data_IF_154375871182
#
_entry.id   IF_154375871182
#
_cell.length_a   1.000
_cell.length_b   1.000
_cell.length_c   1.000
_cell.angle_alpha   90.00
_cell.angle_beta   90.00
_cell.angle_gamma   90.00
#
_symmetry.space_group_name_H-M   'P 1'
#
loop_
_entity.id
_entity.type
_entity.pdbx_description
1 polymer ?
#
# COMPACT_ATOMS: atom_id res chain seq x y z
N UNK A 1 22.75 50.04 34.42
CA UNK A 1 22.04 49.00 35.40
C UNK A 1 21.23 48.00 34.12
N UNK A 2 22.45 47.04 33.93
CA UNK A 2 21.62 45.88 33.31
C UNK A 2 22.32 44.83 33.87
N UNK A 3 22.18 43.57 34.41
CA UNK A 3 20.67 42.41 33.92
C UNK A 3 20.51 41.54 35.37
N UNK A 4 19.20 41.46 35.30
CA UNK A 4 19.06 40.09 35.84
C UNK A 4 17.85 39.61 35.01
N UNK A 5 18.24 38.91 33.73
CA UNK A 5 17.40 37.86 33.05
C UNK A 5 18.03 36.64 32.96
N UNK A 6 18.85 36.52 33.11
CA UNK A 6 19.81 35.37 32.33
C UNK A 6 19.51 34.34 33.23
N UNK A 7 19.82 34.40 34.56
CA UNK A 7 19.53 33.08 35.86
C UNK A 7 18.60 32.62 36.13
N UNK A 8 17.70 33.33 35.69
CA UNK A 8 16.00 32.47 35.80
C UNK A 8 15.55 31.73 34.23
N UNK A 9 16.20 31.87 33.08
CA UNK A 9 15.89 31.22 32.50
C UNK A 9 17.02 30.04 32.24
N UNK A 10 17.95 30.09 32.97
CA UNK A 10 18.45 29.03 33.39
C UNK A 10 18.22 27.76 34.18
N UNK A 11 17.39 28.23 34.71
CA UNK A 11 17.21 27.19 35.85
C UNK A 11 15.32 26.84 35.81
N UNK A 12 14.77 27.29 34.86
CA UNK A 12 13.64 26.85 33.92
C UNK A 12 13.95 26.07 32.79
N UNK A 13 15.05 26.12 32.27
CA UNK A 13 15.54 24.89 31.35
C UNK A 13 16.60 23.78 31.83
N UNK A 14 16.54 23.89 33.13
CA UNK A 14 17.66 22.81 34.02
C UNK A 14 16.26 21.82 34.33
N UNK A 15 15.34 22.31 35.34
CA UNK A 15 14.12 22.10 35.55
C UNK A 15 13.08 20.89 34.35
N UNK A 16 13.11 21.40 32.98
CA UNK A 16 12.35 20.59 31.88
C UNK A 16 13.18 19.97 31.38
N UNK A 17 14.40 19.72 31.36
CA UNK A 17 15.32 18.65 31.26
C UNK A 17 15.32 17.67 32.80
N UNK A 18 14.83 17.54 33.40
CA UNK A 18 15.27 17.10 34.57
C UNK A 18 13.55 16.27 34.38
N UNK A 19 12.64 17.07 34.18
CA UNK A 19 11.39 16.72 34.13
C UNK A 19 11.35 15.51 32.68
N UNK A 20 11.86 15.80 31.42
CA UNK A 20 11.97 15.27 30.52
C UNK A 20 12.83 13.64 30.77
N UNK A 21 13.94 13.87 31.48
CA UNK A 21 14.37 12.91 32.15
C UNK A 21 14.07 11.65 33.03
N UNK A 22 12.86 12.32 33.88
CA UNK A 22 11.76 11.44 34.60
C UNK A 22 10.72 10.89 33.63
N UNK A 23 10.66 11.46 32.70
CA UNK A 23 9.40 11.13 31.54
C UNK A 23 10.10 9.91 30.67
N UNK A 24 11.17 10.15 30.31
CA UNK A 24 11.99 9.34 29.91
C UNK A 24 12.28 7.53 30.49
N UNK A 25 13.16 8.20 31.42
CA UNK A 25 13.06 7.04 32.95
C UNK A 25 11.36 6.35 33.27
N UNK A 26 10.33 6.98 33.49
CA UNK A 26 9.10 6.26 33.30
C UNK A 26 8.73 5.51 32.12
N UNK A 27 8.79 6.37 30.92
CA UNK A 27 8.87 5.17 29.20
C UNK A 27 9.42 3.92 29.41
N UNK A 28 10.82 4.25 29.58
CA UNK A 28 11.37 3.01 29.92
C UNK A 28 11.49 2.01 30.38
N UNK A 29 10.52 2.17 31.98
CA UNK A 29 9.92 1.12 32.81
C UNK A 29 8.64 0.96 32.04
N UNK A 30 8.03 1.43 31.83
CA UNK A 30 7.09 1.08 30.95
C UNK A 30 6.97 0.37 30.26
N UNK A 31 7.84 0.48 29.11
CA UNK A 31 8.23 -0.12 28.03
C UNK A 31 8.43 -1.92 28.66
N UNK A 32 9.49 -2.06 29.44
CA UNK A 32 10.33 -3.08 30.42
C UNK A 32 9.02 -3.99 30.73
N UNK A 33 8.26 -3.66 31.64
CA UNK A 33 7.07 -4.19 31.62
C UNK A 33 6.21 -4.79 30.75
N UNK A 34 5.55 -4.19 30.09
CA UNK A 34 5.07 -4.10 28.33
C UNK A 34 5.77 -5.46 28.01
N UNK A 35 7.04 -5.24 27.77
CA UNK A 35 7.92 -6.50 26.54
C UNK A 35 8.06 -8.34 28.05
N UNK A 36 7.51 -7.75 29.26
CA UNK A 36 7.82 -8.95 30.06
C UNK A 36 6.39 -9.82 30.13
N UNK A 37 5.55 -8.36 29.97
CA UNK A 37 3.86 -9.35 30.09
C UNK A 37 3.52 -9.42 28.41
N UNK A 38 4.01 -9.12 26.99
CA UNK A 38 4.04 -9.37 26.11
C UNK A 38 4.72 -11.10 26.02
N UNK A 39 5.51 -11.19 26.74
CA UNK A 39 7.13 -12.72 26.97
C UNK A 39 5.72 -13.83 27.45
N UNK A 40 5.25 -13.20 28.70
CA UNK A 40 4.28 -14.56 29.36
C UNK A 40 2.76 -14.33 28.86
N UNK A 41 2.53 -13.38 28.30
CA UNK A 41 1.42 -13.87 27.02
C UNK A 41 1.53 -14.91 25.75
N UNK A 42 2.31 -14.82 25.04
CA UNK A 42 3.41 -15.44 24.10
C UNK A 42 3.38 -17.20 24.51
N UNK A 43 4.03 -17.48 25.78
CA UNK A 43 4.33 -18.28 26.49
C UNK A 43 2.78 -19.01 26.72
N UNK A 44 1.71 -18.21 27.89
CA UNK A 44 0.16 -18.49 27.45
C UNK A 44 -0.36 -19.09 26.46
N UNK A 45 0.25 -18.22 25.27
CA UNK A 45 -0.64 -18.64 24.01
C UNK A 45 0.05 -19.83 23.48
N UNK A 46 1.23 -20.34 23.89
CA UNK A 46 1.93 -21.67 23.27
C UNK A 46 2.05 -23.00 23.79
N UNK A 47 1.03 -22.63 25.09
CA UNK A 47 1.20 -23.87 26.33
C UNK A 47 0.13 -24.94 25.24
N UNK A 48 -0.19 -25.75 25.01
CA UNK A 48 -0.49 -27.17 24.54
C UNK A 48 -1.24 -27.10 23.47
N UNK A 49 -0.38 -26.57 22.34
CA UNK A 49 -1.40 -25.91 20.95
C UNK A 49 -0.21 -26.82 19.76
N UNK A 50 -0.75 -27.21 18.91
CA UNK A 50 0.01 -27.49 17.80
C UNK A 50 0.78 -26.87 17.14
N UNK A 51 1.97 -27.46 16.44
CA UNK A 51 3.08 -26.57 15.68
C UNK A 51 3.16 -26.43 14.50
N UNK A 52 2.85 -25.99 13.18
CA UNK A 52 3.10 -26.30 11.72
C UNK A 52 4.40 -25.37 11.62
N UNK A 53 5.09 -27.04 11.01
CA UNK A 53 6.14 -26.00 9.96
C UNK A 53 5.92 -25.99 8.78
N UNK A 54 6.63 -25.12 7.56
CA UNK A 54 6.61 -24.91 6.75
C UNK A 54 7.58 -24.36 6.28
N UNK A 55 8.91 -24.77 5.55
CA UNK A 55 10.05 -24.26 5.49
C UNK A 55 10.63 -23.01 6.91
N UNK A 56 10.84 -21.73 6.32
CA UNK A 56 11.00 -20.73 7.59
C UNK A 56 9.48 -20.85 8.71
N UNK A 57 8.28 -20.79 8.21
CA UNK A 57 7.49 -20.56 9.02
C UNK A 57 6.86 -21.39 9.93
N UNK A 58 6.63 -20.89 11.02
CA UNK A 58 5.95 -21.17 12.18
C UNK A 58 4.43 -21.21 12.61
N UNK A 59 3.79 -22.22 12.45
CA UNK A 59 2.43 -21.23 13.10
C UNK A 59 2.31 -22.20 14.58
N UNK A 60 1.57 -21.88 15.60
CA UNK A 60 1.07 -22.03 16.44
C UNK A 60 -0.51 -22.16 16.86
N UNK A 61 -1.18 -23.13 16.57
CA UNK A 61 -2.69 -23.07 16.52
C UNK A 61 -3.09 -24.00 17.84
N UNK A 62 -4.43 -24.04 18.35
CA UNK A 62 -5.20 -24.74 18.85
C UNK A 62 -6.06 -25.99 17.59
N UNK A 63 -6.16 -26.68 18.07
CA UNK A 63 -6.78 -28.08 17.50
C UNK A 63 -8.13 -27.62 16.69
N UNK A 64 -7.96 -27.12 15.23
CA UNK A 64 -8.95 -27.29 14.92
C UNK A 64 -9.08 -27.30 13.06
N UNK A 65 -10.45 -27.71 12.66
CA UNK A 65 -10.55 -28.12 11.22
C UNK A 65 -9.82 -27.10 9.89
N UNK A 66 -9.35 -26.05 10.95
CA UNK A 66 -8.58 -24.96 9.80
C UNK A 66 -7.67 -25.20 8.32
N UNK A 67 -7.17 -25.55 7.43
CA UNK A 67 -6.70 -26.33 6.56
C UNK A 67 -5.05 -25.36 6.64
N UNK A 68 -4.51 -25.20 8.50
CA UNK A 68 -3.46 -24.50 7.95
C UNK A 68 -2.50 -24.86 7.47
N UNK A 69 -1.88 -26.28 7.67
CA UNK A 69 -0.82 -26.69 6.73
C UNK A 69 -0.65 -26.03 5.56
N UNK A 70 -1.98 -26.74 4.85
CA UNK A 70 -1.98 -26.43 2.92
C UNK A 70 -1.95 -24.72 2.98
N UNK A 71 -2.85 -24.22 3.79
CA UNK A 71 -2.34 -23.33 3.60
C UNK A 71 -1.46 -22.61 3.61
N UNK A 72 -0.35 -22.86 4.57
CA UNK A 72 1.14 -22.77 4.55
C UNK A 72 1.69 -22.79 3.43
N UNK A 73 1.83 -24.66 3.06
CA UNK A 73 2.48 -24.95 2.11
C UNK A 73 1.91 -23.84 0.67
N UNK A 74 0.59 -23.48 0.19
CA UNK A 74 0.42 -22.48 -0.70
C UNK A 74 1.26 -21.14 -0.16
N UNK A 75 1.21 -20.52 0.80
CA UNK A 75 1.52 -19.56 0.94
C UNK A 75 3.19 -19.18 0.81
N UNK A 76 3.55 -20.72 1.50
CA UNK A 76 5.81 -20.36 1.23
C UNK A 76 6.43 -20.02 0.45
N UNK A 77 5.96 -19.96 -1.14
CA UNK A 77 6.88 -20.14 -2.07
C UNK A 77 6.18 -17.88 -2.48
N UNK A 78 5.42 -17.68 -2.10
CA UNK A 78 4.85 -16.59 -2.22
C UNK A 78 6.33 -15.39 -1.08
N UNK A 79 6.00 -16.03 0.19
CA UNK A 79 6.65 -15.28 1.28
C UNK A 79 8.01 -15.32 1.20
N UNK A 80 8.49 -16.57 0.44
CA UNK A 80 10.00 -16.87 0.34
C UNK A 80 10.69 -16.05 -0.80
N UNK A 81 9.83 -15.69 -2.13
CA UNK A 81 10.08 -14.88 -3.14
C UNK A 81 10.33 -13.54 -2.96
N UNK A 82 9.76 -13.38 -2.09
CA UNK A 82 9.35 -11.64 -1.87
C UNK A 82 10.59 -11.58 -0.65
N UNK A 83 10.53 -12.35 0.69
CA UNK A 83 11.69 -12.13 1.38
C UNK A 83 12.93 -12.41 1.43
N UNK A 84 13.26 -13.78 0.23
CA UNK A 84 14.40 -14.21 0.00
C UNK A 84 15.07 -14.64 1.47
N UNK A 85 16.39 -14.08 1.88
CA UNK A 85 16.97 -14.73 2.95
C UNK A 85 16.31 -13.94 4.10
N UNK A 86 15.62 -12.57 4.19
CA UNK A 86 14.47 -12.42 5.47
C UNK A 86 13.99 -13.34 5.70
N UNK A 87 13.11 -14.46 5.07
CA UNK A 87 12.07 -15.34 5.29
C UNK A 87 12.77 -16.48 6.51
N UNK A 88 14.35 -16.16 6.21
CA UNK A 88 14.64 -17.26 7.89
C UNK A 88 14.39 -16.77 9.14
N UNK A 89 14.21 -14.95 9.59
CA UNK A 89 14.17 -14.77 10.50
C UNK A 89 12.54 -14.93 11.38
N UNK A 90 11.51 -16.07 9.87
CA UNK A 90 10.44 -15.84 10.32
C UNK A 90 10.55 -17.21 11.36
N UNK A 91 11.68 -18.10 11.44
CA UNK A 91 11.51 -19.05 12.69
C UNK A 91 11.34 -18.22 13.85
N UNK A 92 11.99 -17.23 14.39
CA UNK A 92 11.72 -16.47 15.35
C UNK A 92 10.62 -15.63 15.90
N UNK A 93 10.03 -15.14 14.68
CA UNK A 93 8.36 -14.63 14.75
C UNK A 93 7.16 -15.59 14.01
N UNK A 94 6.67 -16.27 15.11
CA UNK A 94 5.88 -17.72 14.87
C UNK A 94 4.52 -17.08 14.67
N UNK A 95 3.85 -17.60 13.83
CA UNK A 95 2.36 -17.25 13.93
C UNK A 95 1.48 -17.79 15.22
N UNK A 96 0.69 -16.99 16.12
CA UNK A 96 -0.02 -17.57 16.82
C UNK A 96 -1.63 -17.42 16.44
N UNK A 97 -2.17 -18.40 16.11
CA UNK A 97 -3.05 -18.35 15.81
C UNK A 97 -4.62 -19.64 16.80
N UNK A 98 -5.52 -18.56 16.81
CA UNK A 98 -6.63 -19.28 17.64
C UNK A 98 -7.77 -19.24 16.77
N UNK A 99 -7.93 -20.38 16.45
CA UNK A 99 -9.62 -20.90 15.90
C UNK A 99 -10.25 -20.47 16.24
N UNK A 100 -11.89 -20.00 16.27
CA UNK A 100 -12.87 -19.47 17.01
C UNK A 100 -13.59 -20.19 16.31
N UNK A 101 -14.61 -20.86 17.27
CA UNK A 101 -16.31 -20.91 16.20
C UNK A 101 -17.08 -19.41 16.43
N UNK A 102 -17.33 -19.74 14.60
CA UNK A 102 -18.13 -18.55 14.72
C UNK A 102 -19.68 -18.25 15.15
N UNK A 103 -19.88 -19.66 15.87
CA UNK A 103 -21.34 -19.32 16.20
C UNK A 103 -21.68 -19.06 17.76
N UNK A 104 -20.27 -19.41 18.32
CA UNK A 104 -20.39 -19.41 19.60
C UNK A 104 -20.79 -17.58 20.27
N UNK A 105 -21.60 -17.21 21.29
CA UNK A 105 -22.03 -16.27 22.01
C UNK A 105 -21.36 -16.29 23.15
N UNK A 106 -20.40 -16.97 23.80
CA UNK A 106 -19.85 -16.94 24.86
C UNK A 106 -18.93 -15.73 24.73
N UNK A 107 -18.77 -14.71 26.37
CA UNK A 107 -17.77 -13.89 26.22
C UNK A 107 -16.71 -14.47 26.77
N UNK A 108 -15.80 -13.90 25.73
CA UNK A 108 -14.11 -14.06 25.31
C UNK A 108 -13.46 -13.53 26.03
N UNK A 109 -12.53 -14.31 26.80
CA UNK A 109 -11.31 -13.27 27.28
C UNK A 109 -10.23 -13.05 26.03
N UNK A 110 -9.96 -11.33 26.17
CA UNK A 110 -9.66 -10.87 25.10
C UNK A 110 -7.85 -11.24 24.88
N UNK A 111 -7.62 -11.80 23.60
CA UNK A 111 -6.50 -12.24 23.35
C UNK A 111 -5.83 -11.08 22.49
N UNK A 112 -4.58 -10.60 23.51
CA UNK A 112 -3.75 -9.52 23.35
C UNK A 112 -2.62 -9.61 21.82
N UNK A 113 -2.21 -11.18 21.67
CA UNK A 113 -0.69 -11.95 21.25
C UNK A 113 -1.65 -13.05 20.08
N UNK A 114 -1.33 -12.67 18.69
CA UNK A 114 -1.91 -13.20 18.01
C UNK A 114 -3.16 -13.26 17.06
N UNK A 115 -3.75 -13.86 15.94
CA UNK A 115 -4.83 -14.04 15.03
C UNK A 115 -6.02 -14.57 15.55
N UNK A 116 -6.87 -14.27 15.86
CA UNK A 116 -8.51 -14.90 16.09
C UNK A 116 -9.10 -14.77 14.87
N UNK A 117 -9.41 -16.33 14.37
CA UNK A 117 -10.09 -16.30 13.09
C UNK A 117 -11.13 -17.10 13.21
N UNK A 118 -12.41 -17.27 12.47
CA UNK A 118 -13.29 -18.31 12.08
C UNK A 118 -12.70 -19.72 11.76
N UNK A 119 -12.89 -20.70 12.57
CA UNK A 119 -12.42 -22.18 11.92
C UNK A 119 -13.04 -22.53 11.02
N UNK A 120 -14.22 -22.29 10.50
CA UNK A 120 -14.55 -22.66 8.78
C UNK A 120 -13.88 -21.68 7.78
N UNK A 121 -13.00 -20.84 8.24
CA UNK A 121 -11.99 -20.67 6.74
C UNK A 121 -11.84 -21.50 5.73
N UNK A 122 -12.36 -21.20 4.54
CA UNK A 122 -11.49 -22.30 3.61
C UNK A 122 -10.26 -22.03 3.08
N UNK A 123 -9.59 -22.78 2.33
CA UNK A 123 -7.83 -22.71 1.81
C UNK A 123 -7.55 -21.46 1.80
N UNK A 124 -8.60 -21.00 0.88
CA UNK A 124 -8.17 -19.63 -0.47
C UNK A 124 -8.31 -18.32 1.28
N UNK A 125 -9.23 -18.18 1.70
CA UNK A 125 -9.21 -17.29 2.63
C UNK A 125 -8.05 -17.56 3.84
N UNK A 126 -7.90 -19.00 4.39
CA UNK A 126 -6.71 -18.96 5.36
C UNK A 126 -5.25 -18.32 4.51
N UNK A 127 -5.18 -19.08 3.04
CA UNK A 127 -3.90 -18.65 2.62
C UNK A 127 -3.83 -17.04 2.78
N UNK A 128 -5.29 -16.63 2.28
CA UNK A 128 -4.93 -15.03 2.13
C UNK A 128 -4.33 -14.23 3.89
N UNK A 129 -4.98 -15.02 4.54
CA UNK A 129 -4.48 -14.39 5.75
C UNK A 129 -3.31 -14.58 6.16
N UNK A 130 -2.42 -15.69 6.11
CA UNK A 130 -1.35 -15.77 6.45
C UNK A 130 -0.49 -14.68 5.18
N UNK A 131 -0.39 -14.59 4.19
CA UNK A 131 0.02 -13.59 3.58
C UNK A 131 -0.56 -12.17 3.86
N UNK A 132 -1.44 -11.66 4.37
CA UNK A 132 -1.79 -10.46 4.73
C UNK A 132 -0.76 -10.08 6.01
N UNK A 133 -0.84 -11.53 6.76
CA UNK A 133 -0.34 -11.16 8.30
C UNK A 133 1.18 -11.59 8.77
N UNK A 134 2.09 -11.74 7.61
CA UNK A 134 3.21 -11.80 7.63
C UNK A 134 3.98 -11.62 8.83
N UNK A 135 4.84 -11.81 10.25
CA UNK A 135 5.36 -11.43 11.34
C UNK A 135 6.68 -10.99 10.80
N UNK A 136 6.78 -10.13 9.74
CA UNK A 136 8.31 -9.84 9.94
C UNK A 136 8.28 -8.42 9.99
N UNK A 137 9.58 -7.88 10.46
CA UNK A 137 9.61 -6.20 10.76
C UNK A 137 8.81 -5.56 10.44
N UNK A 138 8.49 -4.54 11.01
CA UNK A 138 7.71 -3.21 9.91
C UNK A 138 8.77 -2.21 9.13
N UNK A 139 8.20 -1.83 8.12
CA UNK A 139 9.06 -1.01 7.29
C UNK A 139 9.40 0.20 8.30
N UNK A 140 10.54 0.69 7.74
CA UNK A 140 10.80 2.20 8.42
C UNK A 140 9.67 3.01 7.98
N UNK A 141 9.56 4.40 8.60
CA UNK A 141 8.64 5.41 8.27
C UNK A 141 8.59 5.87 6.72
N UNK A 142 9.84 6.27 6.47
CA UNK A 142 9.85 6.73 5.27
C UNK A 142 9.21 5.41 3.68
N UNK A 143 10.00 4.29 3.79
CA UNK A 143 9.44 3.47 3.14
C UNK A 143 7.89 3.20 2.81
N UNK A 144 7.38 2.78 4.25
CA UNK A 144 5.95 2.96 4.55
C UNK A 144 4.92 3.92 4.09
N UNK A 145 5.16 5.36 4.44
CA UNK A 145 4.53 6.45 4.10
C UNK A 145 4.92 6.58 2.07
N UNK A 146 5.88 6.04 1.78
CA UNK A 146 6.02 6.46 0.70
C UNK A 146 4.91 5.34 -0.52
N UNK A 147 5.22 4.03 0.40
CA UNK A 147 4.17 3.05 -0.49
C UNK A 147 2.84 2.95 -0.09
N UNK A 148 2.45 3.90 0.63
CA UNK A 148 1.24 4.45 1.67
C UNK A 148 0.07 2.90 1.82
N UNK A 149 0.70 1.66 1.67
CA UNK A 149 0.20 0.18 2.12
C UNK A 149 1.07 -0.71 2.47
N UNK A 150 0.93 -1.75 3.54
CA UNK A 150 1.61 -2.49 3.92
C UNK A 150 2.00 -3.25 2.44
N UNK A 151 3.52 -3.55 2.20
CA UNK A 151 4.27 -4.44 1.49
C UNK A 151 4.03 -6.35 1.63
N UNK A 152 3.16 -6.38 0.61
CA UNK A 152 2.49 -8.22 1.38
C UNK A 152 3.39 -8.82 0.48
N UNK A 153 3.64 -9.91 0.07
CA UNK A 153 3.66 -11.64 -0.58
C UNK A 153 2.50 -11.52 -1.50
N UNK A 154 2.44 -11.95 -2.79
CA UNK A 154 1.19 -12.08 -4.13
C UNK A 154 1.35 -13.58 -4.36
N UNK A 155 0.33 -14.14 -4.19
CA UNK A 155 -0.26 -15.45 -5.28
C UNK A 155 -0.38 -15.17 -7.09
N UNK A 156 -0.78 -13.89 -7.07
CA UNK A 156 -1.28 -13.56 -7.87
C UNK A 156 -0.36 -12.16 -8.54
N UNK A 157 1.02 -12.53 -8.86
CA UNK A 157 1.74 -11.56 -8.94
C UNK A 157 1.43 -10.43 -10.62
N UNK A 158 1.20 -11.55 -11.29
CA UNK A 158 0.41 -11.24 -12.52
C UNK A 158 -0.80 -10.05 -12.53
N UNK A 159 -1.47 -10.46 -11.72
CA UNK A 159 -2.69 -9.69 -11.97
C UNK A 159 -2.43 -8.40 -11.01
N UNK A 160 -1.72 -7.87 -10.20
CA UNK A 160 -1.34 -7.00 -10.01
C UNK A 160 -0.83 -6.06 -11.01
N UNK A 161 0.31 -6.86 -12.02
CA UNK A 161 0.92 -6.08 -12.95
C UNK A 161 -0.35 -5.92 -14.23
N UNK A 162 -1.33 -6.73 -14.23
CA UNK A 162 -2.54 -6.19 -15.27
C UNK A 162 -3.33 -5.31 -14.26
N UNK A 163 -3.62 -4.81 -13.36
CA UNK A 163 -3.81 -4.07 -12.74
C UNK A 163 -2.88 -2.40 -13.01
N UNK A 164 -2.06 -2.08 -13.22
CA UNK A 164 -1.00 -0.98 -13.02
C UNK A 164 -0.78 -1.16 -14.00
N UNK A 165 -1.20 -1.61 -15.41
CA UNK A 165 -1.33 -2.11 -16.75
C UNK A 165 -2.46 -1.07 -17.08
N UNK A 166 -3.57 -1.48 -16.63
CA UNK A 166 -4.94 -0.88 -17.05
C UNK A 166 -4.82 0.85 -15.86
N UNK A 167 -4.08 1.22 -15.00
CA UNK A 167 -4.07 2.47 -14.87
C UNK A 167 -3.01 3.33 -15.64
N UNK A 168 -1.93 2.29 -16.04
CA UNK A 168 -0.85 3.32 -17.13
C UNK A 168 -1.98 3.77 -18.43
N UNK A 169 -2.72 2.94 -18.89
CA UNK A 169 -3.34 3.01 -20.21
C UNK A 169 -4.89 3.97 -19.90
N UNK A 170 -5.36 3.65 -18.81
CA UNK A 170 -6.69 4.73 -18.33
C UNK A 170 -6.50 5.98 -17.60
N UNK A 171 -5.14 6.14 -16.83
CA UNK A 171 -4.65 7.38 -16.32
C UNK A 171 -4.94 8.92 -17.38
N UNK A 172 -5.83 10.01 -16.25
CA UNK A 172 -5.63 11.01 -17.00
C UNK A 172 -4.91 11.55 -17.39
N UNK A 173 -3.29 11.76 -16.70
CA UNK A 173 -2.50 12.25 -16.59
C UNK A 173 -1.58 12.11 -17.15
N UNK A 174 -0.76 13.40 -18.17
CA UNK A 174 0.13 13.09 -18.97
C UNK A 174 1.66 12.39 -18.92
N UNK A 175 2.08 12.77 -17.59
CA UNK A 175 3.22 12.16 -17.11
C UNK A 175 2.97 10.41 -17.04
N UNK A 176 1.54 9.98 -16.70
CA UNK A 176 1.35 8.44 -16.69
C UNK A 176 1.75 7.99 -18.29
N UNK A 177 0.75 8.91 -19.09
CA UNK A 177 1.26 8.43 -20.31
C UNK A 177 2.09 8.46 -21.31
N UNK A 178 3.23 10.07 -20.63
CA UNK A 178 4.57 9.60 -21.15
C UNK A 178 5.44 8.14 -20.51
N UNK A 179 5.11 8.02 -19.29
CA UNK A 179 5.64 6.71 -18.91
C UNK A 179 5.46 5.42 -19.78
N UNK A 180 3.84 5.51 -20.17
CA UNK A 180 3.54 4.44 -20.80
C UNK A 180 4.02 4.41 -22.24
N UNK A 181 4.17 5.31 -23.09
CA UNK A 181 4.66 6.02 -23.81
C UNK A 181 6.23 5.26 -24.14
N UNK A 182 7.18 5.45 -22.90
CA UNK A 182 8.46 4.52 -22.67
C UNK A 182 9.84 5.90 -22.03
N UNK A 183 9.01 6.89 -21.55
CA UNK A 183 10.05 7.75 -21.02
C UNK A 183 10.18 7.53 -19.53
N UNK A 184 11.00 7.02 -19.41
CA UNK A 184 11.60 6.42 -18.13
C UNK A 184 11.78 7.34 -17.39
N UNK A 185 12.44 8.34 -17.29
CA UNK A 185 12.20 9.60 -16.45
C UNK A 185 10.48 10.02 -15.48
N UNK A 186 9.69 9.74 -16.87
CA UNK A 186 8.34 10.28 -16.78
C UNK A 186 7.70 9.04 -15.57
N UNK A 187 8.17 7.80 -16.01
CA UNK A 187 8.16 6.42 -15.02
C UNK A 187 8.38 7.06 -13.83
N UNK A 188 9.68 7.25 -13.22
CA UNK A 188 10.20 7.39 -11.86
C UNK A 188 9.44 8.78 -11.48
N UNK A 189 9.43 10.00 -12.00
CA UNK A 189 8.46 10.95 -11.26
C UNK A 189 6.93 10.45 -11.06
N UNK A 190 6.10 9.71 -11.46
CA UNK A 190 4.95 9.41 -11.57
C UNK A 190 4.81 8.14 -10.10
N UNK A 191 5.98 7.52 -10.01
CA UNK A 191 6.31 6.45 -8.96
C UNK A 191 6.67 7.04 -7.77
N UNK A 192 7.55 8.50 -7.90
CA UNK A 192 8.13 8.94 -6.82
C UNK A 192 8.89 8.99 -6.12
N UNK A 193 9.78 8.63 -7.14
CA UNK A 193 11.72 7.65 -6.88
C UNK A 193 12.42 8.69 -6.69
N UNK A 194 12.56 9.53 -7.21
CA UNK A 194 13.32 10.86 -7.12
C UNK A 194 13.18 12.06 -6.10
N UNK A 195 13.63 13.03 -6.50
CA UNK A 195 12.93 14.37 -5.71
C UNK A 195 11.65 14.52 -5.83
N UNK A 196 11.12 14.92 -5.14
CA UNK A 196 10.19 15.03 -4.51
C UNK A 196 9.48 16.46 -4.34
N UNK A 197 10.47 17.74 -4.69
CA UNK A 197 10.21 19.38 -5.00
C UNK A 197 9.14 19.70 -6.28
N UNK A 198 8.20 20.00 -5.93
CA UNK A 198 7.39 20.22 -7.22
C UNK A 198 6.44 19.20 -7.86
N UNK A 199 6.44 18.27 -7.58
CA UNK A 199 5.24 17.02 -7.71
C UNK A 199 4.35 17.57 -8.41
N UNK A 200 3.62 18.79 -8.46
CA UNK A 200 2.63 19.05 -9.09
C UNK A 200 3.06 19.40 -10.78
N UNK A 201 4.01 19.79 -11.05
CA UNK A 201 4.20 20.28 -12.11
C UNK A 201 5.12 19.12 -12.77
N UNK A 202 5.54 17.91 -12.38
CA UNK A 202 5.82 16.75 -12.32
C UNK A 202 4.49 15.77 -12.91
N UNK A 203 3.95 15.62 -11.93
CA UNK A 203 2.65 14.63 -11.96
C UNK A 203 1.61 15.45 -12.87
N UNK A 204 1.35 16.61 -13.09
CA UNK A 204 0.51 17.41 -14.09
C UNK A 204 1.01 18.30 -14.16
N UNK A 205 1.56 17.85 -15.62
CA UNK A 205 2.60 19.19 -16.47
C UNK A 205 1.70 20.28 -16.90
N UNK A 206 0.16 19.56 -17.54
CA UNK A 206 -0.76 20.99 -18.62
C UNK A 206 -1.24 21.37 -17.40
N UNK A 207 -1.93 22.63 -18.07
CA UNK A 207 -2.79 23.28 -17.34
C UNK A 207 -4.53 22.78 -17.28
N UNK A 208 -4.80 21.76 -18.31
CA UNK A 208 -6.12 21.34 -18.43
C UNK A 208 -6.19 20.27 -17.12
N UNK A 209 -4.87 19.70 -16.74
CA UNK A 209 -5.17 18.70 -16.05
C UNK A 209 -4.76 19.39 -14.18
N UNK A 210 -4.47 20.41 -14.20
CA UNK A 210 -4.83 21.13 -13.21
C UNK A 210 -5.71 21.79 -12.74
N UNK A 211 -6.37 22.34 -14.02
CA UNK A 211 -7.83 22.75 -13.75
C UNK A 211 -8.49 21.50 -13.38
N UNK A 212 -8.45 20.25 -14.04
CA UNK A 212 -9.40 19.02 -13.67
C UNK A 212 -9.04 18.43 -12.14
N UNK A 213 -7.92 18.61 -12.08
CA UNK A 213 -7.42 18.42 -10.07
C UNK A 213 -8.66 19.36 -9.03
N UNK A 214 -8.58 20.29 -9.71
CA UNK A 214 -9.30 22.27 -8.46
C UNK A 214 -10.82 21.71 -8.97
N UNK A 215 -11.32 21.18 -9.70
CA UNK A 215 -12.16 21.42 -10.38
C UNK A 215 -13.10 19.71 -9.44
N UNK A 216 -12.62 18.88 -10.11
CA UNK A 216 -12.80 17.26 -9.73
C UNK A 216 -12.84 16.75 -8.28
N UNK A 217 -11.16 16.80 -7.50
CA UNK A 217 -11.31 16.23 -6.71
C UNK A 217 -10.77 17.65 -5.53
N UNK A 218 -10.90 18.13 -5.41
CA UNK A 218 -10.75 19.43 -4.55
C UNK A 218 -12.02 20.60 -4.33
N UNK A 219 -13.24 20.45 -5.47
CA UNK A 219 -14.24 21.34 -5.53
C UNK A 219 -14.66 21.68 -4.62
N UNK A 220 -15.08 21.06 -3.62
CA UNK A 220 -15.68 21.37 -2.32
C UNK A 220 -14.80 22.08 -1.38
N UNK A 221 -12.98 21.42 -1.40
CA UNK A 221 -12.33 22.15 -0.44
C UNK A 221 -12.28 23.41 -1.22
N UNK A 222 -12.00 24.01 -2.24
CA UNK A 222 -11.58 25.34 -2.86
C UNK A 222 -12.74 26.18 -3.36
N UNK A 223 -14.02 26.29 -3.61
CA UNK A 223 -15.44 26.52 -3.68
C UNK A 223 -16.17 27.05 -2.43
N UNK A 224 -15.52 27.68 -1.46
CA UNK A 224 -15.82 27.95 -0.61
C UNK A 224 -14.90 29.08 0.24
N UNK A 225 -15.30 30.32 0.89
CA UNK A 225 -14.45 31.20 2.03
C UNK A 225 -13.33 31.73 1.05
N UNK A 226 -12.23 32.06 1.65
CA UNK A 226 -11.07 32.80 1.29
C UNK A 226 -10.17 32.30 -0.34
N UNK A 227 -11.03 31.11 -0.72
CA UNK A 227 -10.32 30.49 -2.11
C UNK A 227 -11.65 30.60 -3.49
N UNK A 228 -12.53 31.22 -2.84
CA UNK A 228 -13.96 30.99 -3.64
C UNK A 228 -13.44 31.77 -5.29
N UNK A 229 -13.22 32.78 -4.70
CA UNK A 229 -12.44 33.70 -5.93
C UNK A 229 -11.63 33.18 -7.36
N UNK A 230 -10.36 32.59 -6.44
CA UNK A 230 -9.34 31.94 -7.10
C UNK A 230 -9.77 30.46 -7.85
N UNK A 231 -10.84 30.25 -7.36
CA UNK A 231 -11.67 29.03 -7.79
C UNK A 231 -11.99 29.37 -9.16
N UNK A 232 -12.83 29.85 -8.67
CA UNK A 232 -13.48 30.54 -10.10
C UNK A 232 -12.59 31.52 -11.50
N UNK A 233 -11.88 32.00 -11.01
CA UNK A 233 -10.66 31.98 -11.52
C UNK A 233 -10.11 31.02 -12.53
N UNK A 234 -9.70 29.81 -11.74
CA UNK A 234 -9.14 28.85 -12.35
C UNK A 234 -10.24 28.08 -13.28
N UNK A 235 -11.44 27.96 -13.09
CA UNK A 235 -12.54 27.72 -13.99
C UNK A 235 -12.60 28.77 -14.86
N UNK A 236 -12.62 29.87 -14.83
CA UNK A 236 -12.20 30.67 -16.22
C UNK A 236 -10.87 30.51 -16.86
N UNK A 237 -10.35 29.59 -16.98
CA UNK A 237 -9.12 29.00 -17.71
C UNK A 237 -7.97 29.65 -17.15
N UNK A 238 -7.81 30.05 -16.02
CA UNK A 238 -6.24 30.76 -15.46
C UNK A 238 -5.87 29.64 -14.86
N UNK A 239 -4.64 29.68 -15.65
CA UNK A 239 -3.74 27.96 -14.96
C UNK A 239 -2.50 28.75 -13.52
N UNK A 240 -2.73 30.17 -13.35
CA UNK A 240 -2.07 30.35 -12.18
C UNK A 240 -3.22 30.14 -11.42
N UNK A 241 -3.91 30.82 -11.23
CA UNK A 241 -5.01 30.42 -9.79
C UNK A 241 -5.10 29.09 -9.79
N UNK A 242 -4.87 28.16 -10.59
CA UNK A 242 -5.12 26.66 -10.49
C UNK A 242 -3.84 26.42 -9.94
N UNK A 243 -2.68 26.32 -10.53
CA UNK A 243 -1.55 25.91 -9.58
C UNK A 243 -1.21 26.96 -8.04
N UNK A 244 -1.97 28.11 -8.04
CA UNK A 244 -1.80 28.82 -6.99
C UNK A 244 -3.14 27.96 -5.77
N UNK A 245 -3.77 27.62 -6.17
CA UNK A 245 -4.56 26.84 -5.21
C UNK A 245 -4.23 25.48 -4.72
N UNK A 246 -3.77 24.80 -6.40
CA UNK A 246 -2.98 23.44 -5.74
C UNK A 246 -1.33 23.61 -4.96
N UNK A 247 -0.89 24.48 -4.98
CA UNK A 247 -0.11 24.96 -3.81
C UNK A 247 -0.05 25.25 -2.13
N UNK A 248 -1.95 25.46 -1.78
CA UNK A 248 -1.92 25.59 -0.94
C UNK A 248 -2.16 24.56 0.01
N UNK A 249 -2.12 23.33 -0.64
CA UNK A 249 -3.14 22.00 -0.13
C UNK A 249 -1.44 21.46 0.66
N UNK A 250 -2.05 20.97 2.03
CA UNK A 250 -1.06 20.17 2.70
C UNK A 250 -0.04 18.93 1.82
N UNK A 251 0.72 19.06 2.77
CA UNK A 251 2.25 17.84 1.98
C UNK A 251 0.77 16.78 2.11
N UNK A 252 0.87 15.98 0.53
CA UNK A 252 1.02 14.53 1.10
C UNK A 252 -0.59 14.28 0.37
N UNK A 253 -1.08 15.72 0.26
CA UNK A 253 -2.81 15.56 -0.32
C UNK A 253 -3.17 15.73 -1.64
N UNK A 254 -1.85 15.82 -2.23
CA UNK A 254 -2.15 15.73 -3.94
C UNK A 254 -2.23 14.48 -4.18
N UNK A 255 -3.47 14.18 -5.37
CA UNK A 255 -3.54 12.40 -5.41
C UNK A 255 -2.57 12.32 -6.12
N UNK A 256 -1.91 10.85 -6.05
CA UNK A 256 -0.99 10.34 -7.06
C UNK A 256 -1.69 9.43 -7.94
N UNK A 257 -0.65 9.91 -9.66
CA UNK A 257 -1.23 9.43 -10.60
C UNK A 257 -1.28 8.10 -10.96
N UNK A 258 -0.76 7.06 -9.75
CA UNK A 258 -0.63 6.05 -9.88
C UNK A 258 -0.90 5.56 -8.41
N UNK A 259 -1.53 4.45 -8.47
CA UNK A 259 -2.21 3.82 -6.80
C UNK A 259 -0.69 2.79 -6.51
N UNK A 260 -1.12 2.69 -5.37
CA UNK A 260 -0.61 1.61 -4.58
C UNK A 260 0.01 0.10 -5.16
N UNK A 261 -0.56 0.39 -5.98
CA UNK A 261 -0.41 -1.33 -6.72
C UNK A 261 1.18 -1.09 -7.85
N UNK A 262 1.06 0.29 -8.37
CA UNK A 262 2.42 0.64 -9.36
C UNK A 262 3.86 0.76 -8.57
N UNK A 263 3.64 0.73 -7.05
CA UNK A 263 4.38 1.02 -6.14
C UNK A 263 4.87 -0.25 -5.48
N UNK A 264 3.65 -0.97 -4.94
CA UNK A 264 4.48 -2.38 -5.02
C UNK A 264 5.11 -3.22 -5.50
N UNK A 265 4.77 -2.66 -6.98
CA UNK A 265 5.10 -3.94 -7.53
C UNK A 265 6.24 -3.16 -8.44
N UNK A 266 6.72 -2.08 -8.85
CA UNK A 266 8.40 -1.59 -8.82
C UNK A 266 8.99 -2.31 -7.36
N UNK A 267 8.90 -2.23 -6.25
CA UNK A 267 9.63 -2.70 -5.31
C UNK A 267 9.80 -4.51 -5.33
N UNK A 268 8.82 -5.18 -5.57
CA UNK A 268 9.11 -6.62 -5.86
C UNK A 268 9.76 -6.48 -6.94
N UNK A 269 9.58 -5.84 -8.10
CA UNK A 269 10.49 -5.82 -9.49
C UNK A 269 12.21 -5.88 -8.63
N UNK A 270 12.38 -4.59 -8.03
CA UNK A 270 13.82 -4.59 -7.11
C UNK A 270 14.38 -5.78 -6.69
N UNK A 271 13.40 -6.32 -5.75
CA UNK A 271 13.88 -7.48 -5.18
C UNK A 271 13.84 -8.53 -5.17
N UNK A 272 13.14 -8.89 -7.22
CA UNK A 272 13.66 -9.81 -8.35
C UNK A 272 14.54 -9.65 -8.63
N UNK A 273 14.61 -8.79 -9.17
CA UNK A 273 16.53 -8.56 -9.62
C UNK A 273 17.76 -8.73 -9.09
N UNK A 274 17.46 -8.10 -7.44
CA UNK A 274 18.69 -8.08 -7.07
C UNK A 274 18.60 -9.57 -5.92
N UNK A 275 17.94 -10.77 -6.28
CA UNK A 275 18.17 -11.83 -6.00
C UNK A 275 17.16 -11.98 -4.30
N UNK A 276 17.90 -13.16 -3.85
CA UNK A 276 17.78 -13.25 -2.10
C UNK A 276 17.61 -12.09 -1.41
N UNK A 277 19.03 -11.53 -1.31
CA UNK A 277 19.28 -10.90 0.17
C UNK A 277 19.25 -9.31 -0.03
N UNK A 278 18.23 -8.83 -1.46
CA UNK A 278 17.53 -7.54 -1.83
C UNK A 278 16.60 -7.01 -0.58
N UNK A 279 15.83 -7.96 -0.41
CA UNK A 279 14.94 -7.71 0.62
C UNK A 279 15.31 -6.72 1.66
N UNK A 280 16.29 -7.30 2.19
CA UNK A 280 17.60 -7.27 3.30
C UNK A 280 18.48 -5.83 3.53
N UNK A 281 18.64 -5.84 1.86
CA UNK A 281 19.31 -4.46 1.71
C UNK A 281 18.44 -3.37 1.26
N UNK A 282 17.46 -3.81 1.51
CA UNK A 282 16.39 -2.67 0.87
C UNK A 282 16.22 -1.90 2.34
N UNK A 283 15.71 -3.38 3.40
CA UNK A 283 15.83 -2.92 4.70
C UNK A 283 16.75 -1.98 5.49
N UNK A 284 17.78 -2.06 5.40
CA UNK A 284 18.81 -1.50 5.57
C UNK A 284 19.53 -0.02 5.23
N UNK A 285 19.02 0.01 4.33
CA UNK A 285 19.42 1.56 3.66
C UNK A 285 18.67 2.57 3.66
N UNK A 286 19.05 3.26 4.00
CA UNK A 286 18.40 5.02 4.49
C UNK A 286 18.32 6.15 3.49
N UNK A 287 19.16 5.53 2.31
CA UNK A 287 18.72 6.11 1.06
C UNK A 287 16.93 6.77 0.27
N UNK A 288 17.28 7.69 -0.30
CA UNK A 288 16.54 8.28 -1.01
C UNK A 288 15.54 6.90 -1.59
N UNK A 289 14.44 6.58 -1.85
CA UNK A 289 13.20 5.73 -2.15
C UNK A 289 13.72 4.87 -3.22
N UNK A 290 13.84 6.15 -4.27
CA UNK A 290 14.69 5.19 -5.95
C UNK A 290 15.68 4.51 -5.75
N UNK A 291 17.40 5.09 -5.12
CA UNK A 291 18.09 5.29 -5.22
C UNK A 291 18.36 3.95 -3.98
N UNK A 292 17.41 3.51 -2.90
CA UNK A 292 17.46 2.76 -2.10
C UNK A 292 16.89 1.33 -2.78
N UNK A 293 15.93 1.47 -3.69
CA UNK A 293 15.40 0.43 -4.71
C UNK A 293 16.70 0.34 -5.70
N UNK A 294 17.11 0.94 -6.34
CA UNK A 294 18.18 0.59 -7.29
C UNK A 294 19.40 -0.42 -6.82
N UNK A 295 19.59 0.36 -5.51
CA UNK A 295 20.87 -0.41 -4.36
C UNK A 295 20.42 -1.85 -4.26
N UNK A 296 19.09 -2.19 -3.73
CA UNK A 296 18.64 -3.47 -3.28
C UNK A 296 18.55 -4.43 -4.86
N UNK A 297 18.25 -4.01 -6.02
CA UNK A 297 18.16 -4.03 -6.86
C UNK A 297 19.55 -4.83 -7.45
N UNK A 298 20.43 -3.99 -7.52
CA UNK A 298 21.90 -4.02 -7.79
C UNK A 298 22.16 -3.49 -9.20
N UNK A 299 20.91 -3.27 -9.75
CA UNK A 299 21.16 -2.08 -11.10
C UNK A 299 20.68 -0.58 -10.97
N UNK A 300 21.48 -0.09 -11.99
CA UNK A 300 21.21 1.84 -11.93
C UNK A 300 19.33 1.81 -12.17
N UNK A 301 18.56 3.61 -11.96
CA UNK A 301 17.40 3.52 -11.14
C UNK A 301 16.66 3.24 -12.94
N UNK A 302 17.39 4.11 -14.46
CA UNK A 302 16.76 3.83 -15.44
C UNK A 302 16.32 2.15 -15.37
N UNK A 303 17.75 1.21 -15.68
CA UNK A 303 17.67 0.02 -15.78
C UNK A 303 15.74 -0.78 -14.77
N UNK A 304 16.39 -0.34 -13.17
CA UNK A 304 14.93 -0.80 -12.84
C UNK A 304 13.15 -0.17 -13.68
N UNK A 305 13.30 1.26 -13.81
CA UNK A 305 12.34 1.31 -13.87
C UNK A 305 11.81 0.93 -15.76
N UNK A 306 12.94 0.46 -16.12
CA UNK A 306 12.50 0.11 -17.58
C UNK A 306 12.22 -1.60 -17.23
N UNK A 307 13.03 -2.04 -16.67
CA UNK A 307 12.78 -3.72 -16.23
C UNK A 307 11.52 -3.52 -15.96
N UNK A 308 10.99 -2.73 -14.84
CA UNK A 308 9.28 -3.07 -14.01
C UNK A 308 8.31 -2.30 -15.41
N UNK A 309 8.71 -1.28 -16.04
CA UNK A 309 7.67 -0.91 -17.07
C UNK A 309 7.65 -2.31 -18.09
N UNK A 310 8.68 -2.76 -18.38
CA UNK A 310 8.51 -4.12 -19.49
C UNK A 310 7.82 -5.59 -18.64
N UNK A 311 8.11 -5.60 -17.74
CA UNK A 311 6.87 -6.44 -16.67
C UNK A 311 5.80 -6.19 -16.99
N UNK A 312 5.52 -4.45 -16.31
CA UNK A 312 3.86 -4.70 -16.95
C UNK A 312 3.34 -4.26 -18.06
N UNK A 313 4.09 -4.31 -19.26
CA UNK A 313 3.45 -3.88 -20.50
C UNK A 313 3.61 -5.55 -20.58
N UNK A 314 3.97 -6.20 -20.63
CA UNK A 314 3.82 -8.35 -20.48
C UNK A 314 2.60 -8.62 -20.01
N UNK A 315 2.41 -7.80 -19.04
CA UNK A 315 0.68 -8.31 -18.27
C UNK A 315 -0.43 -7.76 -19.15
N UNK A 316 -0.27 -7.58 -20.29
CA UNK A 316 -1.55 -6.64 -21.04
C UNK A 316 -2.62 -7.73 -20.78
N UNK A 317 -3.79 -7.32 -20.48
CA UNK A 317 -4.75 -8.16 -20.58
C UNK A 317 -5.08 -8.81 -21.75
N UNK A 318 -4.94 -10.29 -22.29
CA UNK A 318 -5.53 -11.18 -23.59
C UNK A 318 -7.29 -10.10 -24.06
N UNK A 319 -7.25 -9.62 -25.41
CA UNK A 319 -8.06 -9.10 -25.81
C UNK A 319 -9.14 -10.15 -25.73
N UNK A 320 -10.28 -9.98 -24.61
CA UNK A 320 -11.11 -10.86 -24.95
C UNK A 320 -11.68 -10.36 -25.86
N UNK A 321 -11.67 -11.60 -27.22
CA UNK A 321 -12.40 -11.19 -28.52
C UNK A 321 -13.27 -11.74 -29.07
N UNK A 322 -14.45 -10.78 -28.79
CA UNK A 322 -16.13 -11.11 -28.28
C UNK A 322 -16.22 -11.93 -29.65
N UNK A 323 -17.10 -13.20 -29.52
CA UNK A 323 -17.04 -13.84 -31.13
C UNK A 323 -17.93 -13.00 -31.55
N UNK A 324 -18.43 -13.30 -33.16
CA UNK A 324 -19.34 -12.55 -34.00
C UNK A 324 -20.63 -12.94 -33.23
N UNK A 325 -20.76 -14.13 -32.73
CA UNK A 325 -22.62 -14.70 -32.90
C UNK A 325 -22.43 -13.36 -31.51
N UNK A 326 -21.76 -13.38 -30.83
CA UNK A 326 -22.20 -12.31 -29.19
C UNK A 326 -22.70 -11.19 -29.76
N UNK A 327 -22.16 -10.52 -30.58
CA UNK A 327 -22.45 -9.32 -31.32
C UNK A 327 -24.43 -9.34 -32.15
N UNK A 328 -23.82 -10.77 -32.71
CA UNK A 328 -25.64 -11.11 -33.33
C UNK A 328 -26.47 -11.32 -32.33
N UNK A 329 -26.04 -11.95 -31.33
CA UNK A 329 -27.32 -12.38 -30.32
C UNK A 329 -27.38 -11.05 -29.14
N UNK A 330 -26.61 -9.83 -29.39
CA UNK A 330 -27.13 -8.43 -28.09
C UNK A 330 -27.90 -7.78 -29.49
N UNK A 331 -27.56 -7.80 -30.67
CA UNK A 331 -28.61 -7.13 -31.48
C UNK A 331 -29.84 -7.68 -31.74
N UNK A 332 -30.05 -9.16 -31.66
CA UNK A 332 -31.31 -9.97 -31.29
C UNK A 332 -31.70 -9.54 -29.96
N UNK A 333 -30.84 -9.20 -28.92
CA UNK A 333 -32.13 -8.98 -27.83
C UNK A 333 -32.34 -7.72 -28.01
N UNK A 334 -31.59 -6.67 -28.18
CA UNK A 334 -31.84 -5.31 -28.72
C UNK A 334 -33.24 -4.74 -29.57
N UNK A 335 -32.99 -5.98 -30.77
CA UNK A 335 -34.37 -6.06 -31.67
C UNK A 335 -35.46 -7.15 -30.57
N UNK A 336 -35.15 -7.76 -29.96
CA UNK A 336 -36.57 -8.05 -29.27
C UNK A 336 -36.87 -7.28 -28.42
N UNK A 337 -36.25 -7.15 -27.44
CA UNK A 337 -36.65 -5.82 -26.40
C UNK A 337 -37.08 -4.42 -26.82
N UNK A 338 -36.50 -4.28 -28.15
CA UNK A 338 -37.30 -3.16 -29.42
C UNK A 338 -38.74 -3.43 -29.25
N UNK A 339 -38.72 -3.90 -29.96
CA UNK A 339 -39.95 -4.86 -30.52
C UNK A 339 -41.07 -5.01 -29.61
N UNK A 340 -40.76 -5.86 -28.49
CA UNK A 340 -41.48 -5.75 -27.22
C UNK A 340 -41.97 -4.40 -26.31
N UNK A 341 -41.00 -3.34 -26.26
CA UNK A 341 -41.10 -1.73 -26.00
C UNK A 341 -42.26 -1.08 -27.15
N UNK A 342 -42.11 -1.40 -27.98
CA UNK A 342 -42.90 -0.77 -29.21
C UNK A 342 -44.79 -1.45 -29.19
N UNK A 343 -44.37 -3.12 -29.01
CA UNK A 343 -45.74 -3.40 -28.88
C UNK A 343 -46.25 -3.62 -27.51
N UNK A 344 -45.66 -3.16 -26.46
CA UNK A 344 -46.40 -2.66 -25.60
C UNK A 344 -47.10 -1.46 -25.28
N UNK A 345 -48.18 -1.50 -26.33
CA UNK A 345 -49.08 -0.80 -26.63
C UNK A 345 -49.79 -0.21 -24.80
N UNK A 346 -49.23 0.11 -23.57
CA UNK A 346 -49.86 0.26 -22.97
C UNK A 346 -49.51 1.91 -22.27
N UNK A 347 -48.01 2.26 -22.75
CA UNK A 347 -47.83 3.35 -22.21
C UNK A 347 -47.70 4.56 -23.61
N UNK A 348 -48.37 4.70 -24.22
CA UNK A 348 -48.87 5.88 -24.86
C UNK A 348 -49.85 6.60 -24.21
N UNK A 349 -48.96 7.79 -22.95
CA UNK A 349 -49.66 8.86 -22.64
C UNK A 349 -49.04 10.05 -23.57
#
# INVERSE_FOLDING_TARGET
>A
MLVPHAWAQDTVVIRLQGRADSLLRAWRDAQAIANVADSLERERATAGRDTIAVGHLRIIANRSPLPLRQAAERAWPAIDSLYGSAAADLIQYPYIIRAIDPDTTVRRSVYHVGLEVPWDLDLRWTTTLLLANVPVPPLDRPLADWLGAPLRPSLDPADERRTVYLQLVTAPSQAVRACFLGVLARCADVLALGDTSGLLERWYPSPPERRALVNESFGDFFNHGANAQAFQACLALSDAACTGLLRTLPVGTLPRPLAYAARATIVREAVRLGGRDSYRRLLESNAQIGERLAAAAGVGMDSLVGAWRNAIMRARPTAVALPWWAVGAAFGWLAFFGACGMRSSRWRL
#
